data_IF_032557336098
#
_entry.id   IF_032557336098
#
_cell.length_a   1.000
_cell.length_b   1.000
_cell.length_c   1.000
_cell.angle_alpha   90.00
_cell.angle_beta   90.00
_cell.angle_gamma   90.00
#
_symmetry.space_group_name_H-M   'P 1'
#
loop_
_entity.id
_entity.type
_entity.pdbx_description
1 polymer ?
#
# COMPACT_ATOMS: atom_id res chain seq x y z
N UNK A 1 -15.95 -32.49 2.52
CA UNK A 1 -14.57 -32.01 3.21
C UNK A 1 -13.27 -32.43 1.87
N UNK A 2 -13.01 -31.45 1.75
CA UNK A 2 -12.17 -31.03 0.28
C UNK A 2 -11.39 -29.73 0.87
N UNK A 3 -10.29 -29.89 2.00
CA UNK A 3 -10.02 -28.77 2.52
C UNK A 3 -8.54 -28.48 1.24
N UNK A 4 -8.62 -27.30 0.88
CA UNK A 4 -7.06 -27.12 -0.20
C UNK A 4 -6.27 -27.59 0.40
N UNK A 5 -5.46 -28.25 0.16
CA UNK A 5 -4.10 -28.49 0.51
C UNK A 5 -3.02 -27.29 0.41
N UNK A 6 -2.54 -26.79 1.55
CA UNK A 6 -1.52 -25.52 1.02
C UNK A 6 -0.53 -26.05 0.44
N UNK A 7 -0.94 -25.94 -0.99
CA UNK A 7 0.78 -26.50 -2.04
C UNK A 7 2.07 -25.46 -1.15
N UNK A 8 3.12 -26.69 -0.78
CA UNK A 8 4.11 -26.11 -0.35
C UNK A 8 5.01 -25.05 -1.16
N UNK A 9 5.22 -24.31 -0.83
CA UNK A 9 5.71 -22.81 -1.77
C UNK A 9 7.35 -23.90 -1.73
N UNK A 10 6.79 -24.22 -3.40
CA UNK A 10 7.64 -24.73 -4.76
C UNK A 10 8.86 -23.77 -4.42
N UNK A 11 10.04 -23.86 -4.28
CA UNK A 11 10.97 -22.98 -4.39
C UNK A 11 10.75 -21.98 -5.74
N UNK A 12 11.15 -20.68 -5.83
CA UNK A 12 11.59 -19.71 -6.87
C UNK A 12 11.63 -19.70 -8.36
N UNK A 13 10.98 -20.27 -9.00
CA UNK A 13 11.58 -20.29 -10.59
C UNK A 13 12.04 -19.40 -11.15
N UNK A 14 13.12 -19.35 -11.57
CA UNK A 14 13.57 -18.11 -12.98
C UNK A 14 12.24 -17.46 -13.32
N UNK A 15 11.05 -17.95 -13.64
CA UNK A 15 10.08 -17.68 -14.24
C UNK A 15 9.08 -16.40 -13.51
N UNK A 16 9.47 -16.96 -12.15
CA UNK A 16 8.47 -15.91 -10.88
C UNK A 16 9.45 -14.78 -10.43
N UNK A 17 10.80 -15.23 -10.64
CA UNK A 17 11.68 -13.95 -10.69
C UNK A 17 11.41 -13.13 -11.76
N UNK A 18 11.31 -13.87 -13.29
CA UNK A 18 11.27 -12.58 -14.02
C UNK A 18 10.22 -11.61 -14.08
N UNK A 19 8.75 -12.62 -13.40
CA UNK A 19 7.49 -11.65 -13.14
C UNK A 19 7.64 -11.03 -12.28
N UNK A 20 8.22 -11.15 -11.03
CA UNK A 20 8.40 -10.05 -9.65
C UNK A 20 9.43 -9.09 -10.63
N UNK A 21 10.20 -9.39 -11.28
CA UNK A 21 11.02 -7.93 -11.75
C UNK A 21 9.87 -7.28 -12.80
N UNK A 22 9.27 -7.61 -13.56
CA UNK A 22 8.23 -7.27 -14.43
C UNK A 22 7.16 -6.30 -13.58
N UNK A 23 6.59 -7.24 -12.34
CA UNK A 23 6.10 -6.28 -11.71
C UNK A 23 6.70 -5.21 -10.55
N UNK A 24 8.02 -5.27 -10.61
CA UNK A 24 9.13 -4.08 -10.16
C UNK A 24 9.10 -2.77 -11.23
N UNK A 25 9.27 -3.46 -11.92
CA UNK A 25 9.38 -2.40 -13.37
C UNK A 25 7.80 -1.70 -14.06
N UNK A 26 6.81 -2.42 -13.28
CA UNK A 26 5.58 -1.66 -13.59
C UNK A 26 5.07 -0.60 -12.54
N UNK A 27 5.65 -0.92 -11.21
CA UNK A 27 5.83 -0.25 -10.07
C UNK A 27 6.72 1.18 -9.74
N UNK A 28 7.83 0.78 -10.79
CA UNK A 28 8.54 1.86 -10.44
C UNK A 28 8.59 2.63 -12.04
N UNK A 29 7.83 2.00 -13.09
CA UNK A 29 6.98 2.84 -13.86
C UNK A 29 6.01 4.03 -13.74
N UNK A 30 5.50 4.16 -12.42
CA UNK A 30 4.46 4.91 -11.66
C UNK A 30 5.37 6.10 -11.60
N UNK A 31 5.23 7.66 -11.30
CA UNK A 31 5.34 8.10 -11.49
C UNK A 31 5.34 8.53 -9.84
N UNK A 32 6.37 8.09 -8.43
CA UNK A 32 5.98 8.39 -7.50
C UNK A 32 5.25 9.46 -6.47
N UNK A 33 5.34 10.58 -7.26
CA UNK A 33 4.64 11.91 -7.56
C UNK A 33 2.91 11.55 -7.31
N UNK A 34 3.08 11.05 -8.31
CA UNK A 34 1.55 10.27 -8.93
C UNK A 34 0.98 9.51 -8.10
N UNK A 35 1.73 8.91 -7.33
CA UNK A 35 1.23 7.69 -6.38
C UNK A 35 0.98 7.96 -5.20
N UNK A 36 2.07 8.96 -4.97
CA UNK A 36 1.90 10.06 -2.88
C UNK A 36 0.17 10.55 -3.63
N UNK A 37 0.05 11.10 -4.54
CA UNK A 37 -1.29 12.08 -5.24
C UNK A 37 -2.54 11.43 -4.63
N UNK A 38 -2.53 10.46 -5.56
CA UNK A 38 -3.50 9.14 -5.45
C UNK A 38 -3.67 8.58 -3.61
N UNK A 39 -2.77 8.47 -3.40
CA UNK A 39 -2.77 7.81 -1.87
C UNK A 39 -3.55 9.11 -0.57
N UNK A 40 -2.29 10.55 -0.73
CA UNK A 40 -3.05 10.89 -0.15
C UNK A 40 -4.67 11.50 -0.37
N UNK A 41 -5.25 11.21 -1.72
CA UNK A 41 -6.67 11.67 -2.23
C UNK A 41 -7.35 10.18 -1.12
N UNK A 42 -7.31 9.01 -1.62
CA UNK A 42 -7.94 8.35 -1.06
C UNK A 42 -7.95 8.00 0.66
N UNK A 43 -6.66 8.76 1.50
CA UNK A 43 -6.57 9.00 2.76
C UNK A 43 -7.80 9.86 3.26
N UNK A 44 -7.69 11.08 2.36
CA UNK A 44 -8.46 12.04 2.69
C UNK A 44 -10.19 11.79 2.88
N UNK A 45 -10.30 10.41 1.86
CA UNK A 45 -11.48 10.53 1.78
C UNK A 45 -12.17 9.07 2.65
N UNK A 46 -11.24 8.27 2.73
CA UNK A 46 -11.59 7.52 4.28
C UNK A 46 -11.22 8.00 5.24
N UNK A 47 -10.66 8.96 5.37
CA UNK A 47 -10.88 9.78 6.82
C UNK A 47 -12.21 10.98 6.97
N UNK A 48 -12.41 11.32 5.87
CA UNK A 48 -13.91 11.46 6.19
C UNK A 48 -15.23 10.52 6.05
N UNK A 49 -14.69 9.14 5.58
CA UNK A 49 -15.89 8.69 5.62
C UNK A 49 -15.78 7.60 7.46
N UNK A 50 -14.48 7.69 7.89
CA UNK A 50 -14.33 7.68 9.40
C UNK A 50 -14.55 8.58 10.68
N UNK A 51 -15.30 9.46 9.78
CA UNK A 51 -15.21 10.61 10.40
C UNK A 51 -14.17 11.01 11.36
N UNK A 52 -13.31 10.99 11.17
CA UNK A 52 -11.73 11.52 11.53
C UNK A 52 -10.83 10.71 12.39
N UNK A 53 -11.45 9.52 11.98
CA UNK A 53 -10.46 8.53 12.94
C UNK A 53 -9.62 8.04 12.87
N UNK A 54 -9.11 7.89 11.28
CA UNK A 54 -8.49 7.04 10.60
C UNK A 54 -7.07 7.27 11.02
N UNK A 55 -6.95 8.53 11.77
CA UNK A 55 -5.71 8.83 12.18
C UNK A 55 -5.56 8.39 13.50
N UNK A 56 -5.70 7.99 14.07
CA UNK A 56 -5.69 7.30 15.32
C UNK A 56 -4.84 5.80 14.98
N UNK A 57 -5.74 5.10 14.08
CA UNK A 57 -4.89 3.79 13.59
C UNK A 57 -3.65 3.58 12.80
N UNK A 58 -3.46 4.76 11.94
CA UNK A 58 -2.36 4.93 11.17
C UNK A 58 -1.24 4.94 12.16
N UNK A 59 0.07 3.98 11.46
CA UNK A 59 1.32 3.61 12.07
C UNK A 59 2.12 5.36 12.09
N UNK A 60 3.16 5.93 13.06
CA UNK A 60 3.51 7.13 13.24
C UNK A 60 3.95 7.40 11.81
N UNK A 61 4.96 6.61 11.26
CA UNK A 61 5.58 6.97 9.98
C UNK A 61 5.03 7.52 8.99
N UNK A 62 3.97 7.10 8.49
CA UNK A 62 2.63 7.03 7.55
C UNK A 62 2.10 8.70 8.01
N UNK A 63 1.78 9.27 9.62
CA UNK A 63 1.79 10.52 9.92
C UNK A 63 2.80 11.55 9.63
N UNK A 64 3.67 11.02 9.46
CA UNK A 64 4.74 11.86 8.96
C UNK A 64 4.87 12.40 7.54
N UNK A 65 4.60 11.54 6.77
CA UNK A 65 4.92 11.44 5.11
C UNK A 65 3.55 11.93 4.42
N UNK A 66 2.70 12.65 5.16
CA UNK A 66 1.35 12.60 4.72
C UNK A 66 0.57 13.99 5.50
N UNK A 67 1.70 14.22 6.27
CA UNK A 67 1.44 16.26 6.48
C UNK A 67 0.52 15.62 7.75
N UNK A 68 -0.13 14.28 8.15
CA UNK A 68 -1.41 14.62 8.91
C UNK A 68 -1.36 15.13 9.93
N UNK A 69 -0.48 15.21 10.72
CA UNK A 69 0.17 15.58 11.92
C UNK A 69 0.40 17.23 12.13
N UNK A 70 -0.12 18.09 10.97
CA UNK A 70 0.07 19.60 11.57
C UNK A 70 -1.44 20.28 11.25
N UNK A 71 -2.24 19.23 10.76
CA UNK A 71 -3.52 19.39 10.67
C UNK A 71 -4.77 19.90 12.18
N UNK A 72 -3.95 20.07 13.32
CA UNK A 72 -4.13 20.93 14.53
C UNK A 72 -4.05 22.29 14.72
N UNK A 73 -5.02 22.69 14.46
CA UNK A 73 -5.59 24.06 14.83
C UNK A 73 -6.69 24.04 15.37
#
# INVERSE_FOLDING_TARGET
MTGVVPTDPTAPTDDDAAELVAQLRELAGADPAEVRQVVAEVLGALDRAAGGALRDHLPAAVRADDGLDIARN
#
